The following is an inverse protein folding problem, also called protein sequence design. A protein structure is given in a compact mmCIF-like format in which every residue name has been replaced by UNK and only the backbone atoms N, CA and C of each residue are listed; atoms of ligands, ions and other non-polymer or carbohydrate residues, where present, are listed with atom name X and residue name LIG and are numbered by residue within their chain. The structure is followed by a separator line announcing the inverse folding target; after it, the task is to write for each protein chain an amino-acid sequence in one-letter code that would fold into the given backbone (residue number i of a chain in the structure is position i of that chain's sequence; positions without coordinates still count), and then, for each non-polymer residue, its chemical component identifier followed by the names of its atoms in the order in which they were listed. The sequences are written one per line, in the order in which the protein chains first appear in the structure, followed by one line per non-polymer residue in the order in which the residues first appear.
data_IF_407959350931
#
_entry.id   IF_407959350931
#
_cell.length_a   1.000
_cell.length_b   1.000
_cell.length_c   1.000
_cell.angle_alpha   90.00
_cell.angle_beta   90.00
_cell.angle_gamma   90.00
#
_symmetry.space_group_name_H-M   'P 1'
#
loop_
_entity.id
_entity.type
_entity.pdbx_description
1 polymer ?
#
# COMPACT_ATOMS: atom_id res chain seq x y z
N UNK A 1 25.85 0.84 -3.82
CA UNK A 1 24.88 1.60 -3.24
C UNK A 1 25.42 2.68 -3.40
N UNK A 2 24.98 3.99 -4.13
CA UNK A 2 24.90 5.21 -4.26
C UNK A 2 24.44 5.81 -3.20
N UNK A 3 25.02 7.16 -2.42
CA UNK A 3 25.27 7.92 -1.06
C UNK A 3 24.91 9.11 -2.02
N UNK A 4 23.77 10.02 -1.49
CA UNK A 4 23.51 11.31 -1.87
C UNK A 4 23.57 12.59 -0.60
N UNK A 5 24.05 13.48 -1.13
CA UNK A 5 24.51 14.97 -0.18
C UNK A 5 22.69 15.07 0.36
N UNK A 6 22.79 15.87 1.28
CA UNK A 6 21.50 16.75 1.53
C UNK A 6 20.67 17.54 0.46
N UNK A 7 21.34 18.04 -0.56
CA UNK A 7 21.35 18.76 -1.36
C UNK A 7 20.71 18.03 -2.24
N UNK A 8 21.15 16.99 -3.30
CA UNK A 8 20.95 16.16 -3.97
C UNK A 8 19.38 15.74 -3.37
N UNK A 9 19.51 15.33 -2.40
CA UNK A 9 18.23 14.46 -2.18
C UNK A 9 17.04 15.54 -1.55
N UNK A 10 17.44 16.73 -1.66
CA UNK A 10 16.60 17.94 -1.10
C UNK A 10 15.92 17.84 -2.48
N UNK A 11 17.01 17.98 -3.70
CA UNK A 11 15.90 18.37 -4.71
C UNK A 11 15.45 17.13 -6.11
N UNK A 12 15.41 15.96 -5.60
CA UNK A 12 15.12 14.60 -5.70
C UNK A 12 13.96 13.97 -5.04
N UNK A 13 13.43 15.07 -3.70
CA UNK A 13 12.24 14.72 -3.34
C UNK A 13 11.31 15.86 -3.07
N UNK A 14 11.88 16.73 -3.83
CA UNK A 14 11.53 18.60 -3.72
C UNK A 14 10.92 18.86 -2.24
N UNK A 15 11.81 18.71 -1.41
CA UNK A 15 11.84 18.96 -0.07
C UNK A 15 12.52 19.79 0.65
N UNK A 16 12.93 20.69 0.80
CA UNK A 16 13.60 21.70 1.72
C UNK A 16 14.47 21.09 2.57
N UNK A 17 15.88 22.30 2.40
CA UNK A 17 16.84 20.79 3.28
C UNK A 17 16.75 20.72 4.93
N UNK A 18 16.42 22.58 5.10
CA UNK A 18 15.59 22.72 6.44
C UNK A 18 14.97 21.70 6.98
N UNK A 19 13.34 21.46 6.25
CA UNK A 19 13.13 20.62 6.40
C UNK A 19 12.85 18.55 6.81
N UNK A 20 14.44 18.69 5.58
CA UNK A 20 14.61 17.32 6.11
C UNK A 20 15.52 17.14 7.36
N UNK A 21 16.15 18.80 7.53
CA UNK A 21 16.91 18.49 8.98
C UNK A 21 15.61 18.44 10.32
N UNK A 22 15.17 19.20 10.00
CA UNK A 22 13.41 19.08 10.98
C UNK A 22 13.01 17.35 11.23
N UNK A 23 12.82 16.89 10.07
CA UNK A 23 12.39 15.81 10.01
C UNK A 23 13.88 14.60 10.57
N UNK A 24 15.19 15.04 10.76
CA UNK A 24 15.96 13.92 11.03
C UNK A 24 15.93 14.71 12.82
N UNK A 25 15.92 15.89 13.22
CA UNK A 25 16.41 15.89 14.48
C UNK A 25 15.13 16.45 15.28
N UNK A 26 14.25 16.49 14.94
CA UNK A 26 13.27 16.55 15.84
C UNK A 26 12.03 15.61 16.18
N UNK A 27 11.78 14.96 14.84
CA UNK A 27 10.98 13.47 14.63
C UNK A 27 11.65 12.47 14.51
N UNK A 28 12.87 11.99 14.65
CA UNK A 28 13.88 10.70 14.08
C UNK A 28 13.28 10.00 13.02
N UNK A 29 12.69 10.69 11.94
CA UNK A 29 12.11 9.85 10.58
C UNK A 29 13.30 9.45 9.67
N UNK A 30 14.57 9.99 9.84
CA UNK A 30 15.34 9.65 9.02
C UNK A 30 16.42 9.66 9.91
N UNK A 31 17.76 8.70 9.15
CA UNK A 31 18.82 8.07 9.84
C UNK A 31 19.67 8.58 8.85
N UNK A 32 20.22 9.74 8.31
CA UNK A 32 21.64 9.52 7.36
C UNK A 32 23.25 8.92 7.99
N UNK A 33 23.80 8.26 7.58
CA UNK A 33 25.21 8.34 7.43
C UNK A 33 26.08 9.12 7.98
N UNK A 34 26.74 9.48 8.45
CA UNK A 34 27.51 10.55 8.51
C UNK A 34 29.06 10.48 7.90
N UNK A 35 29.81 10.96 7.38
CA UNK A 35 30.93 10.99 6.64
C UNK A 35 32.17 10.92 7.98
N UNK A 36 33.35 10.93 7.93
CA UNK A 36 34.66 11.46 8.76
C UNK A 36 34.58 12.53 8.70
N UNK A 37 34.31 13.35 8.22
CA UNK A 37 33.81 15.26 7.72
C UNK A 37 32.56 15.44 8.41
N UNK A 38 32.09 14.56 9.24
CA UNK A 38 30.55 14.85 9.57
C UNK A 38 29.17 15.35 8.33
N UNK A 39 29.44 15.30 7.31
CA UNK A 39 28.69 15.02 6.40
C UNK A 39 27.40 14.65 6.29
N UNK A 40 26.68 14.81 6.14
CA UNK A 40 25.43 13.49 5.93
C UNK A 40 24.73 13.18 4.50
N UNK A 41 25.30 11.86 4.61
CA UNK A 41 25.16 11.05 3.68
C UNK A 41 23.67 10.32 3.33
N UNK A 42 22.92 10.10 2.50
CA UNK A 42 21.73 9.41 2.03
C UNK A 42 21.73 8.51 1.30
N UNK A 43 21.16 7.29 1.64
CA UNK A 43 21.03 6.49 0.87
C UNK A 43 19.39 6.29 -0.32
N UNK A 44 20.15 5.23 -1.02
CA UNK A 44 18.23 5.57 -1.51
C UNK A 44 17.33 5.18 -1.14
N UNK A 45 17.32 4.21 0.37
CA UNK A 45 16.49 3.93 0.87
C UNK A 45 15.53 4.75 1.83
N UNK A 46 16.74 5.97 2.21
CA UNK A 46 16.65 7.21 2.95
C UNK A 46 16.07 8.12 1.87
N UNK A 47 15.85 8.28 0.52
CA UNK A 47 15.15 8.71 -0.70
C UNK A 47 13.98 8.33 -0.17
N UNK A 48 13.61 7.16 -0.55
CA UNK A 48 12.51 6.45 -0.48
C UNK A 48 11.29 6.90 0.34
N UNK A 49 11.99 6.11 1.62
CA UNK A 49 11.58 7.23 3.04
C UNK A 49 11.01 8.40 3.23
N UNK A 50 11.95 9.98 2.70
CA UNK A 50 11.96 10.91 2.48
C UNK A 50 10.46 11.31 1.40
N UNK A 51 10.66 10.52 0.34
CA UNK A 51 8.79 10.67 -0.76
C UNK A 51 7.88 9.83 0.40
N UNK A 52 8.06 9.14 0.94
CA UNK A 52 6.66 8.77 1.50
C UNK A 52 6.40 9.61 2.90
N UNK A 53 7.13 9.97 3.42
CA UNK A 53 6.93 10.97 4.79
C UNK A 53 6.39 12.38 3.46
N UNK A 54 6.86 12.60 2.72
CA UNK A 54 6.01 13.45 2.54
C UNK A 54 4.97 13.32 2.06
N UNK A 55 4.94 12.05 0.87
CA UNK A 55 3.44 11.66 1.05
C UNK A 55 2.31 11.65 2.02
N UNK A 56 2.45 11.20 3.25
CA UNK A 56 1.61 11.18 4.06
C UNK A 56 1.17 12.74 4.65
N UNK A 57 2.11 13.78 4.67
CA UNK A 57 2.08 14.96 5.15
C UNK A 57 1.09 15.59 3.98
N UNK A 58 1.40 14.95 2.95
CA UNK A 58 0.22 15.54 1.69
C UNK A 58 -0.86 14.87 1.78
N UNK A 59 -1.25 13.77 2.19
CA UNK A 59 -2.40 13.74 2.78
C UNK A 59 -2.82 13.85 3.85
N UNK A 60 -2.41 14.94 4.52
CA UNK A 60 -3.05 15.49 5.63
C UNK A 60 -2.40 15.18 7.21
N UNK A 61 -1.14 14.09 6.96
CA UNK A 61 -1.07 13.60 8.22
C UNK A 61 -0.25 14.12 9.15
N UNK A 62 -0.42 14.35 10.36
CA UNK A 62 0.70 15.34 11.17
C UNK A 62 2.16 14.88 11.01
N UNK A 63 2.92 15.22 10.95
CA UNK A 63 4.28 15.19 10.99
C UNK A 63 4.51 14.04 11.84
N UNK A 64 4.35 14.65 13.15
CA UNK A 64 4.47 13.69 14.88
C UNK A 64 4.09 12.27 14.82
N UNK A 65 2.84 12.25 14.45
CA UNK A 65 2.41 10.52 13.74
C UNK A 65 2.68 10.03 12.49
N UNK A 66 3.07 10.52 11.76
CA UNK A 66 4.33 9.79 10.54
C UNK A 66 5.22 8.79 10.91
N UNK A 67 5.91 9.02 12.22
CA UNK A 67 6.25 7.52 12.06
C UNK A 67 5.94 6.35 13.05
N UNK A 68 4.88 6.34 13.44
CA UNK A 68 4.16 5.49 14.07
C UNK A 68 3.75 4.76 12.34
N UNK A 69 3.29 5.36 11.43
CA UNK A 69 2.77 4.91 9.87
C UNK A 69 3.65 4.11 9.53
N UNK A 70 5.01 5.01 9.60
CA UNK A 70 6.32 3.88 9.00
C UNK A 70 6.98 3.06 9.80
N UNK A 71 6.20 2.96 11.14
CA UNK A 71 6.82 1.99 12.05
C UNK A 71 5.84 0.68 11.94
N UNK A 72 4.23 0.61 11.45
CA UNK A 72 3.62 -0.48 11.88
C UNK A 72 3.86 -0.87 10.56
N UNK A 73 4.35 -0.15 9.62
CA UNK A 73 5.54 -0.82 7.93
C UNK A 73 6.42 -1.52 8.57
N UNK A 74 7.17 -1.17 9.19
CA UNK A 74 8.77 -1.49 9.76
C UNK A 74 8.64 -2.61 11.39
N UNK A 75 7.52 -3.22 11.85
CA UNK A 75 7.78 -3.89 12.91
C UNK A 75 7.99 -5.55 12.62
N UNK A 76 8.07 -5.68 11.51
CA UNK A 76 7.87 -7.43 10.86
C UNK A 76 8.81 -7.19 9.48
N UNK A 77 9.92 -6.49 8.91
CA UNK A 77 10.53 -7.59 8.38
C UNK A 77 11.60 -8.41 8.36
N UNK A 78 10.52 -9.63 8.01
CA UNK A 78 11.47 -10.70 7.53
C UNK A 78 12.55 -10.14 6.78
N UNK A 79 14.07 -10.57 7.37
CA UNK A 79 15.05 -10.59 6.45
C UNK A 79 14.96 -10.98 4.93
N UNK A 80 15.24 -10.36 3.57
CA UNK A 80 14.73 -10.34 2.52
C UNK A 80 13.60 -9.73 1.71
N UNK A 81 12.21 -9.07 2.00
CA UNK A 81 11.55 -8.77 1.38
C UNK A 81 11.69 -7.91 0.51
N UNK A 82 13.05 -6.84 0.78
CA UNK A 82 13.22 -5.71 0.20
C UNK A 82 14.19 -6.08 -0.88
N UNK A 83 15.02 -7.29 -0.83
CA UNK A 83 15.39 -8.11 -2.25
C UNK A 83 14.60 -8.13 -3.13
N UNK A 84 13.57 -9.36 -2.55
CA UNK A 84 12.10 -9.57 -3.36
C UNK A 84 11.42 -8.05 -3.94
N UNK A 85 11.77 -6.95 -3.84
CA UNK A 85 10.96 -5.65 -3.99
C UNK A 85 11.73 -5.19 -5.68
N UNK A 86 12.79 -5.86 -5.49
CA UNK A 86 14.25 -5.08 -6.07
C UNK A 86 14.21 -6.12 -7.65
N UNK A 87 13.81 -7.68 -7.03
CA UNK A 87 13.94 -8.73 -8.05
C UNK A 87 13.14 -8.50 -8.85
N UNK A 88 11.44 -8.02 -8.39
CA UNK A 88 10.28 -7.57 -8.86
C UNK A 88 10.20 -6.59 -10.15
N UNK A 89 11.09 -5.49 -9.53
CA UNK A 89 11.27 -3.92 -10.49
C UNK A 89 12.31 -4.64 -11.48
N UNK A 90 13.30 -5.45 -11.37
CA UNK A 90 14.45 -5.96 -12.24
C UNK A 90 14.04 -6.55 -13.40
N UNK A 91 12.85 -7.44 -12.62
CA UNK A 91 11.82 -8.01 -13.70
C UNK A 91 11.13 -6.85 -14.78
N UNK A 92 10.49 -6.20 -14.14
CA UNK A 92 9.20 -5.52 -14.56
C UNK A 92 10.04 -4.83 -15.77
N UNK A 93 11.40 -4.70 -14.99
CA UNK A 93 12.67 -3.35 -16.22
C UNK A 93 12.68 -4.39 -17.23
N UNK A 94 13.00 -5.72 -17.48
CA UNK A 94 12.79 -6.86 -17.89
C UNK A 94 11.86 -6.53 -19.71
N UNK A 95 10.67 -5.98 -19.12
CA UNK A 95 9.81 -6.09 -20.10
C UNK A 95 9.11 -7.39 -19.90
N UNK A 96 9.72 -8.89 -19.70
CA UNK A 96 9.21 -10.02 -20.14
C UNK A 96 7.98 -10.03 -19.06
N UNK A 97 7.00 -9.64 -19.08
CA UNK A 97 5.58 -10.05 -18.38
C UNK A 97 4.91 -11.32 -18.08
N UNK A 98 5.33 -12.15 -19.24
CA UNK A 98 5.28 -13.62 -18.93
C UNK A 98 5.64 -14.17 -17.58
N UNK A 99 7.14 -14.11 -17.58
CA UNK A 99 7.99 -14.32 -16.28
C UNK A 99 7.11 -13.59 -15.28
N UNK A 100 6.93 -12.13 -14.88
CA UNK A 100 6.44 -11.73 -13.80
C UNK A 100 4.96 -12.38 -13.70
N UNK A 101 4.00 -12.65 -14.62
CA UNK A 101 2.87 -13.37 -14.01
C UNK A 101 3.26 -14.70 -13.52
N UNK A 102 3.95 -15.39 -13.98
CA UNK A 102 4.64 -16.76 -13.57
C UNK A 102 5.16 -16.49 -12.30
N UNK A 103 6.48 -15.71 -11.87
CA UNK A 103 6.43 -15.10 -10.98
C UNK A 103 5.61 -14.80 -9.57
N UNK A 104 4.40 -13.95 -10.11
CA UNK A 104 3.39 -13.21 -8.95
C UNK A 104 2.66 -14.61 -8.89
N UNK A 105 2.39 -15.65 -9.38
CA UNK A 105 2.06 -16.91 -9.10
C UNK A 105 2.41 -17.42 -8.70
N UNK A 106 3.69 -17.65 -8.38
CA UNK A 106 4.54 -18.87 -7.78
C UNK A 106 4.39 -18.22 -6.00
N UNK A 107 4.93 -16.95 -5.88
CA UNK A 107 4.25 -16.17 -4.72
C UNK A 107 2.97 -16.61 -3.69
N UNK A 108 2.14 -16.40 -4.59
CA UNK A 108 0.82 -15.89 -4.02
C UNK A 108 0.50 -17.67 -3.74
N UNK A 109 1.35 -18.73 -4.22
CA UNK A 109 0.76 -20.01 -3.66
C UNK A 109 1.72 -20.52 -2.07
N UNK A 110 3.30 -19.54 -2.30
CA UNK A 110 4.27 -20.25 -1.50
C UNK A 110 3.60 -19.15 -0.26
N UNK A 111 2.95 -17.68 -0.31
CA UNK A 111 3.05 -16.79 0.93
C UNK A 111 1.55 -16.69 1.25
N UNK A 112 0.93 -16.36 2.22
CA UNK A 112 -0.38 -15.43 2.49
C UNK A 112 -0.20 -13.98 1.95
N UNK A 113 -1.39 -14.16 1.40
CA UNK A 113 -1.86 -12.79 0.40
C UNK A 113 -1.62 -11.52 1.50
N UNK A 114 -1.57 -11.65 2.87
CA UNK A 114 -1.52 -10.60 3.55
C UNK A 114 -0.18 -10.08 3.91
N UNK A 115 0.76 -11.25 3.58
CA UNK A 115 2.17 -11.23 3.62
C UNK A 115 2.38 -10.32 2.46
N UNK A 116 2.01 -10.63 1.68
CA UNK A 116 2.87 -9.96 -0.33
C UNK A 116 2.25 -8.88 -0.24
N UNK A 117 1.22 -8.62 0.09
CA UNK A 117 0.29 -7.06 -0.15
C UNK A 117 0.95 -6.55 0.94
N UNK A 118 1.67 -6.51 2.45
CA UNK A 118 1.63 -5.70 3.03
C UNK A 118 3.46 -5.47 2.98
N UNK A 119 4.13 -6.75 2.53
CA UNK A 119 5.69 -6.37 2.84
C UNK A 119 6.31 -6.69 1.07
N UNK A 120 5.64 -6.83 0.26
CA UNK A 120 5.83 -7.08 -1.26
C UNK A 120 5.00 -5.74 -2.06
N UNK A 121 3.61 -5.73 -1.99
CA UNK A 121 2.88 -5.22 -2.99
C UNK A 121 2.83 -4.12 -2.88
N UNK A 122 2.41 -3.47 -1.41
CA UNK A 122 1.95 -1.92 -0.99
C UNK A 122 2.97 -1.12 -1.03
N UNK A 123 4.18 -1.19 -0.51
CA UNK A 123 5.67 -1.08 -0.51
C UNK A 123 5.89 -0.39 -1.90
N UNK A 124 6.23 -1.82 -2.55
CA UNK A 124 6.91 -1.69 -3.57
C UNK A 124 5.94 -0.55 -4.91
N UNK A 125 4.90 -0.61 -4.64
CA UNK A 125 3.52 0.37 -5.27
C UNK A 125 3.94 1.81 -5.00
N UNK A 126 3.74 1.74 -3.72
CA UNK A 126 4.25 3.23 -2.68
C UNK A 126 5.61 3.79 -3.48
N UNK A 127 6.65 3.05 -3.58
CA UNK A 127 7.79 3.78 -4.01
C UNK A 127 7.77 4.11 -5.70
N UNK A 128 6.95 3.07 -6.17
CA UNK A 128 6.91 3.31 -7.72
C UNK A 128 5.90 4.48 -8.23
N UNK A 129 4.93 4.87 -7.28
CA UNK A 129 3.83 5.68 -7.64
C UNK A 129 4.84 7.55 -7.17
N UNK A 130 6.00 7.32 -6.59
CA UNK A 130 7.13 8.43 -6.05
C UNK A 130 7.76 8.62 -6.86
N UNK A 131 7.80 8.75 -8.25
CA UNK A 131 9.30 8.58 -9.14
C UNK A 131 8.79 8.91 -10.64
N UNK A 132 9.63 9.06 -11.20
CA UNK A 132 9.36 9.33 -12.89
C UNK A 132 8.18 8.86 -13.87
N UNK A 133 7.99 8.99 -15.08
CA UNK A 133 6.52 8.34 -15.95
C UNK A 133 7.15 7.10 -16.36
N UNK A 134 8.34 6.37 -16.56
CA UNK A 134 8.52 5.39 -16.82
C UNK A 134 8.21 4.41 -15.92
N UNK A 135 8.11 4.92 -14.64
CA UNK A 135 7.64 4.18 -13.20
C UNK A 135 6.60 4.05 -13.05
N UNK A 136 5.85 5.04 -13.98
CA UNK A 136 4.36 4.44 -13.52
C UNK A 136 3.63 4.07 -14.80
N UNK A 137 4.54 4.09 -15.86
CA UNK A 137 3.93 2.64 -16.91
C UNK A 137 3.99 1.09 -16.51
N UNK A 138 5.36 1.05 -15.42
CA UNK A 138 5.64 -0.05 -14.81
C UNK A 138 4.62 -0.49 -13.85
N UNK A 139 4.38 0.09 -12.88
CA UNK A 139 3.57 -0.03 -12.21
C UNK A 139 1.73 -0.03 -12.77
N UNK A 140 1.45 0.61 -13.79
CA UNK A 140 0.26 -0.06 -14.63
C UNK A 140 0.27 -1.16 -14.83
N UNK A 141 1.89 -1.60 -15.51
CA UNK A 141 1.43 -3.01 -16.16
C UNK A 141 1.68 -3.95 -14.57
N UNK A 142 2.48 -3.57 -13.77
CA UNK A 142 2.16 -4.81 -12.31
C UNK A 142 0.83 -4.54 -11.71
N UNK A 143 0.25 -3.41 -11.79
CA UNK A 143 -1.37 -3.32 -11.10
C UNK A 143 -2.43 -4.28 -12.05
N UNK A 144 -2.17 -4.14 -13.69
CA UNK A 144 -3.07 -4.95 -14.37
C UNK A 144 -2.53 -6.87 -14.64
N UNK A 145 -1.05 -7.27 -13.91
CA UNK A 145 -0.98 -8.19 -13.78
C UNK A 145 -1.61 -9.05 -12.34
N UNK A 146 -1.19 -7.82 -11.37
CA UNK A 146 -2.06 -8.10 -10.04
C UNK A 146 -3.40 -8.57 -10.09
N UNK A 147 -4.14 -7.59 -10.31
CA UNK A 147 -5.90 -7.29 -10.68
C UNK A 147 -5.96 -9.05 -11.56
N UNK A 148 -5.20 -9.01 -12.41
CA UNK A 148 -5.53 -10.71 -13.50
C UNK A 148 -5.57 -11.80 -12.86
N UNK A 149 -4.27 -11.98 -11.62
CA UNK A 149 -4.07 -13.08 -10.38
C UNK A 149 -4.73 -13.07 -9.73
N UNK A 150 -5.68 -11.76 -8.99
CA UNK A 150 -6.82 -11.68 -7.45
C UNK A 150 -7.53 -11.75 -8.53
N UNK A 151 -7.92 -11.69 -9.98
CA UNK A 151 -9.43 -12.08 -9.72
C UNK A 151 -9.39 -13.79 -10.40
N UNK A 152 -8.64 -14.14 -10.02
CA UNK A 152 -8.30 -15.55 -10.39
C UNK A 152 -8.54 -16.54 -9.47
N UNK A 153 -7.90 -15.72 -8.47
CA UNK A 153 -8.26 -16.16 -6.75
C UNK A 153 -9.40 -16.38 -6.02
N UNK A 154 -10.12 -15.17 -6.45
CA UNK A 154 -11.78 -14.45 -6.50
C UNK A 154 -12.42 -15.50 -7.13
N UNK A 155 -12.19 -15.94 -8.15
CA UNK A 155 -13.14 -16.83 -9.40
C UNK A 155 -13.40 -18.16 -8.41
N UNK A 156 -11.47 -18.74 -7.59
CA UNK A 156 -11.31 -19.83 -7.26
C UNK A 156 -12.46 -19.89 -6.28
N UNK A 157 -12.79 -19.00 -5.30
CA UNK A 157 -13.24 -18.65 -3.71
C UNK A 157 -14.84 -19.44 -4.02
N UNK A 158 -15.21 -18.17 -4.97
CA UNK A 158 -16.91 -19.18 -5.36
C UNK A 158 -17.37 -20.49 -5.06
N UNK A 159 -15.76 -21.26 -5.61
CA UNK A 159 -16.45 -22.50 -5.66
C UNK A 159 -16.65 -23.22 -3.99
N UNK A 160 -15.99 -22.79 -3.42
CA UNK A 160 -16.67 -22.89 -1.70
C UNK A 160 -17.34 -22.33 -1.22
N UNK A 161 -18.05 -22.98 0.02
CA UNK A 161 -19.10 -22.08 0.71
C UNK A 161 -18.58 -21.26 1.73
N UNK A 162 -18.93 -20.05 1.68
CA UNK A 162 -18.48 -18.65 2.86
C UNK A 162 -19.41 -17.67 2.51
N UNK A 163 -19.36 -16.40 3.50
CA UNK A 163 -20.06 -15.64 2.97
C UNK A 163 -19.78 -14.69 2.46
N UNK A 164 -20.83 -13.95 1.55
CA UNK A 164 -21.03 -12.74 0.69
C UNK A 164 -20.34 -11.51 1.00
N UNK A 165 -19.36 -11.20 0.83
CA UNK A 165 -18.80 -9.53 0.55
C UNK A 165 -18.53 -8.78 -0.76
N UNK A 166 -18.74 -7.91 -0.52
CA UNK A 166 -18.73 -6.67 -1.67
C UNK A 166 -17.52 -5.31 -1.03
N UNK A 167 -16.36 -5.42 -1.88
CA UNK A 167 -14.85 -4.77 -1.49
C UNK A 167 -15.71 -3.38 -2.09
N UNK A 168 -15.46 -2.14 -1.32
CA UNK A 168 -16.01 -0.78 -1.96
C UNK A 168 -14.68 0.11 -1.55
N UNK A 169 -14.23 0.81 -2.24
CA UNK A 169 -12.95 1.99 -2.43
C UNK A 169 -14.24 3.29 -1.68
N UNK A 170 -13.81 3.78 -0.65
CA UNK A 170 -14.00 5.19 -0.48
C UNK A 170 -13.56 6.46 -0.61
N UNK A 171 -13.35 7.51 -1.30
CA UNK A 171 -12.64 8.50 -1.30
C UNK A 171 -11.17 8.55 -1.54
N UNK A 172 -11.00 7.39 -2.36
CA UNK A 172 -9.85 7.20 -3.33
C UNK A 172 -9.53 7.02 -4.37
N UNK A 173 -8.76 6.90 -5.44
CA UNK A 173 -8.08 7.31 -6.50
C UNK A 173 -7.56 5.79 -7.38
N UNK A 174 -6.98 5.15 -6.96
CA UNK A 174 -6.80 3.89 -6.66
C UNK A 174 -7.03 2.88 -6.71
N UNK A 175 -7.50 1.85 -7.67
CA UNK A 175 -8.39 0.81 -7.55
C UNK A 175 -7.62 -0.72 -7.12
N UNK A 176 -6.29 -0.91 -7.80
CA UNK A 176 -5.65 -1.85 -7.73
C UNK A 176 -5.51 -2.23 -6.02
N UNK A 177 -5.53 -1.29 -4.75
CA UNK A 177 -5.82 -1.90 -3.35
C UNK A 177 -6.92 -2.17 -3.07
N UNK A 178 -7.69 -1.89 -3.91
CA UNK A 178 -9.42 -2.71 -3.79
C UNK A 178 -8.98 -4.37 -3.66
N UNK A 179 -8.68 -4.64 -4.96
CA UNK A 179 -7.88 -6.04 -5.43
C UNK A 179 -7.29 -7.15 -4.47
N UNK A 180 -6.15 -6.18 -3.94
CA UNK A 180 -5.46 -6.33 -3.18
C UNK A 180 -6.05 -7.03 -2.00
N UNK A 181 -6.95 -6.15 -1.19
CA UNK A 181 -7.38 -6.48 0.24
C UNK A 181 -8.73 -7.55 -0.32
N UNK A 182 -9.50 -7.24 -1.62
CA UNK A 182 -10.14 -8.77 -2.15
C UNK A 182 -9.41 -9.75 -1.90
N UNK A 183 -8.39 -10.16 -1.83
CA UNK A 183 -7.14 -11.27 -1.77
C UNK A 183 -7.26 -11.43 -0.76
N UNK A 184 -6.75 -10.40 -0.18
CA UNK A 184 -6.60 -11.46 1.71
C UNK A 184 -7.69 -11.48 1.66
N UNK A 185 -9.05 -10.83 1.88
CA UNK A 185 -10.52 -11.44 2.26
C UNK A 185 -10.59 -12.91 2.18
N UNK A 186 -10.43 -13.21 0.71
CA UNK A 186 -10.55 -14.59 -0.09
C UNK A 186 -10.30 -15.35 0.86
N UNK A 187 -8.64 -15.42 0.89
CA UNK A 187 -7.63 -16.19 2.32
C UNK A 187 -8.47 -16.71 3.41
N UNK A 188 -9.40 -15.32 4.05
CA UNK A 188 -10.04 -15.75 5.54
C UNK A 188 -11.67 -16.13 5.38
N UNK A 189 -11.94 -16.65 4.07
CA UNK A 189 -12.97 -17.28 4.37
C UNK A 189 -14.15 -16.75 3.66
N UNK A 190 -13.98 -15.03 2.85
CA UNK A 190 -14.56 -14.39 1.87
C UNK A 190 -15.10 -15.10 0.30
N UNK A 191 -16.16 -14.98 0.08
CA UNK A 191 -16.44 -15.04 -0.97
C UNK A 191 -16.84 -13.63 -1.97
N UNK A 192 -15.93 -12.88 -2.55
CA UNK A 192 -16.03 -11.56 -2.89
C UNK A 192 -15.98 -10.86 -3.94
N UNK A 193 -16.62 -10.03 -4.20
CA UNK A 193 -16.91 -9.10 -5.68
C UNK A 193 -16.46 -7.74 -5.54
N UNK A 194 -15.78 -7.20 -6.34
CA UNK A 194 -14.71 -6.16 -6.09
C UNK A 194 -16.01 -4.76 -6.92
N UNK A 195 -15.84 -3.85 -6.57
CA UNK A 195 -16.92 -2.24 -7.32
C UNK A 195 -15.06 -2.17 -8.13
N UNK A 196 -15.59 -2.35 -9.13
CA UNK A 196 -14.30 -1.40 -10.01
C UNK A 196 -13.78 -0.18 -10.12
N UNK A 197 -14.60 0.73 -9.49
CA UNK A 197 -13.84 2.20 -8.93
C UNK A 197 -14.10 2.64 -7.53
N UNK A 198 -13.43 2.86 -6.89
CA UNK A 198 -13.85 3.81 -5.86
C UNK A 198 -15.43 4.63 -5.99
N UNK A 199 -15.52 4.82 -4.95
CA UNK A 199 -17.28 5.82 -4.54
C UNK A 199 -16.51 7.03 -4.17
N UNK A 200 -16.63 7.92 -4.82
CA UNK A 200 -16.39 9.58 -3.48
C UNK A 200 -17.74 9.35 -2.53
N UNK A 201 -18.94 8.77 -2.73
CA UNK A 201 -19.28 8.62 -1.46
C UNK A 201 -20.10 7.42 -1.50
N UNK A 202 -20.14 6.98 0.00
CA UNK A 202 -20.64 5.73 0.16
C UNK A 202 -22.20 5.70 0.79
N UNK A 203 -23.05 5.13 0.09
CA UNK A 203 -24.48 4.93 0.78
C UNK A 203 -24.36 3.29 1.30
N UNK A 204 -24.47 2.83 1.74
CA UNK A 204 -24.87 1.46 2.33
C UNK A 204 -26.30 0.85 1.84
N UNK A 205 -26.98 1.89 1.78
CA UNK A 205 -28.45 1.60 0.96
C UNK A 205 -28.85 1.28 0.32
N UNK A 206 -28.03 1.59 -0.89
CA UNK A 206 -27.58 1.09 -2.33
C UNK A 206 -27.32 -0.49 -2.43
N UNK A 207 -26.79 -0.81 -1.20
CA UNK A 207 -26.43 -2.29 -1.01
C UNK A 207 -27.14 -3.02 -0.50
N UNK A 208 -28.52 -3.72 -0.95
CA UNK A 208 -28.99 -4.07 0.31
C UNK A 208 -29.10 -5.59 0.49
N UNK A 209 -28.74 -6.43 2.10
CA UNK A 209 -28.61 -7.51 2.49
C UNK A 209 -27.21 -7.77 1.81
N UNK A 210 -26.45 -6.87 1.71
CA UNK A 210 -24.50 -6.77 1.36
C UNK A 210 -24.01 -6.76 2.46
N UNK A 211 -23.16 -7.71 2.40
CA UNK A 211 -21.43 -7.15 3.36
C UNK A 211 -20.67 -6.18 2.92
N UNK A 212 -20.54 -5.04 3.09
CA UNK A 212 -19.52 -4.03 2.87
C UNK A 212 -18.28 -4.44 3.09
N UNK A 213 -17.23 -4.77 2.51
CA UNK A 213 -15.59 -4.28 3.14
C UNK A 213 -14.90 -3.14 2.86
N UNK A 214 -14.72 -1.96 3.09
CA UNK A 214 -14.66 -0.62 2.73
C UNK A 214 -13.30 -0.49 3.08
N UNK A 215 -12.26 -0.11 2.02
CA UNK A 215 -11.08 0.31 1.95
C UNK A 215 -11.37 1.98 2.09
N UNK A 216 -10.45 2.74 2.92
CA UNK A 216 -10.79 3.75 3.39
C UNK A 216 -9.16 5.05 2.95
N UNK A 217 -8.92 3.99 2.67
CA UNK A 217 -6.94 4.53 2.05
C UNK A 217 -6.41 4.35 3.05
N UNK A 218 -5.24 4.06 3.20
CA UNK A 218 -4.18 3.73 4.30
C UNK A 218 -3.42 5.26 4.56
N UNK A 219 -3.58 5.59 6.14
CA UNK A 219 -4.48 5.19 6.88
C UNK A 219 -5.79 5.87 6.77
N UNK A 220 -7.20 5.12 6.93
CA UNK A 220 -8.22 5.94 7.16
C UNK A 220 -8.32 6.99 7.65
N UNK A 221 -9.37 8.02 7.63
CA UNK A 221 -9.56 9.05 8.42
C UNK A 221 -10.28 8.62 9.46
N UNK A 222 -10.24 9.52 10.79
CA UNK A 222 -10.95 9.21 11.51
C UNK A 222 -12.97 9.70 11.66
N UNK A 223 -12.97 10.48 10.89
CA UNK A 223 -14.18 10.54 10.19
C UNK A 223 -14.64 9.31 8.96
N UNK A 224 -14.02 8.42 8.68
CA UNK A 224 -14.61 7.64 8.22
C UNK A 224 -14.36 6.40 8.78
N UNK A 225 -13.59 6.41 10.07
CA UNK A 225 -14.26 4.94 10.85
C UNK A 225 -15.35 5.68 11.66
N UNK A 226 -15.70 6.76 12.22
CA UNK A 226 -16.87 7.58 12.61
C UNK A 226 -18.00 7.16 11.80
N UNK A 227 -17.85 7.26 10.80
CA UNK A 227 -19.23 7.38 10.18
C UNK A 227 -19.48 5.80 9.68
N UNK A 228 -18.00 4.62 9.22
CA UNK A 228 -18.26 3.47 9.61
C UNK A 228 -18.95 2.84 10.87
N UNK A 229 -18.57 3.43 11.95
CA UNK A 229 -19.07 2.94 13.55
C UNK A 229 -20.73 3.48 13.77
N UNK A 230 -21.13 4.32 13.14
CA UNK A 230 -23.09 5.11 12.86
C UNK A 230 -23.25 3.81 11.87
N UNK A 231 -22.93 3.73 10.55
CA UNK A 231 -24.31 2.63 9.77
C UNK A 231 -23.91 1.16 10.44
N UNK A 232 -22.90 0.48 11.23
CA UNK A 232 -22.77 -0.35 11.77
C UNK A 232 -24.04 0.14 12.96
N UNK A 233 -24.29 0.86 13.77
CA UNK A 233 -25.29 1.10 14.43
C UNK A 233 -26.59 0.96 13.69
N UNK A 234 -26.80 2.02 12.70
CA UNK A 234 -28.04 1.89 12.00
C UNK A 234 -28.18 0.02 11.35
N UNK A 235 -27.65 -0.95 11.77
CA UNK A 235 -27.93 -1.90 11.11
C UNK A 235 -27.68 -2.28 9.97
N UNK A 236 -26.43 -1.55 9.30
CA UNK A 236 -25.78 -1.77 8.01
C UNK A 236 -24.64 -2.87 8.05
N UNK A 237 -24.47 -4.09 7.74
CA UNK A 237 -23.09 -4.84 8.11
C UNK A 237 -21.82 -4.25 6.83
N UNK A 238 -21.13 -2.81 7.35
CA UNK A 238 -20.29 -2.41 6.90
C UNK A 238 -18.87 -2.72 8.10
N UNK A 239 -17.77 -2.79 7.14
CA UNK A 239 -16.61 -2.94 7.80
C UNK A 239 -15.20 -2.92 7.39
N UNK A 240 -14.53 -2.27 8.14
CA UNK A 240 -13.03 -1.98 7.61
C UNK A 240 -11.93 -2.25 7.33
N UNK A 241 -11.46 -2.69 6.47
CA UNK A 241 -10.72 -2.77 5.42
C UNK A 241 -9.33 -2.81 6.53
N UNK A 242 -8.94 -1.96 7.19
CA UNK A 242 -7.93 -1.90 8.07
C UNK A 242 -8.34 -2.17 9.58
N UNK A 243 -9.23 -3.25 9.44
CA UNK A 243 -9.18 -3.86 10.85
C UNK A 243 -9.02 -4.85 11.12
N UNK A 244 -7.72 -4.98 11.63
CA UNK A 244 -7.02 -6.36 11.63
C UNK A 244 -8.06 -7.85 12.11
N UNK A 245 -9.05 -7.05 13.22
CA UNK A 245 -10.08 -8.41 13.62
C UNK A 245 -10.75 -9.17 13.19
N UNK A 246 -11.51 -7.79 12.08
CA UNK A 246 -12.79 -8.16 10.99
C UNK A 246 -13.02 -8.71 9.73
N UNK A 247 -11.54 -8.86 9.51
CA UNK A 247 -11.42 -9.57 8.32
C UNK A 247 -10.52 -11.19 8.39
#
# INVERSE_FOLDING_TARGET
MALYTIGEVADLCEVNPVTLRAWQRRYGLIKPVRTDGGHRLFSEADIDRIREIKHWIEQGVQVSKVKTLLSQDSTDEPEGWRERQEELLTKLRSGNIGQVRHWVSELGRDYPAQMLVRHLYTPLRRRMQLQHATLHALLSLLDGILINYVAYCLQSAWKKPGNDALVVGWNNQDSTPLWLAAWVAVQKGWRVDVLAQPLVQLRPELFPGKTLLVWCGEPPSSRQLEQITLWHQQGHAVFSLHEPDLI
#
